data_IF_388400776768
#
_entry.id   IF_388400776768
#
_cell.length_a   1.000
_cell.length_b   1.000
_cell.length_c   1.000
_cell.angle_alpha   90.00
_cell.angle_beta   90.00
_cell.angle_gamma   90.00
#
_symmetry.space_group_name_H-M   'P 1'
#
loop_
_entity.id
_entity.type
_entity.pdbx_description
1 polymer ?
#
# COMPACT_ATOMS: atom_id res chain seq x y z
N UNK A 1 -13.63 28.53 -59.15
CA UNK A 1 -14.44 28.26 -58.32
C UNK A 1 -13.99 27.80 -56.99
N UNK A 2 -14.86 28.44 -55.59
CA UNK A 2 -14.41 28.26 -54.56
C UNK A 2 -15.31 26.70 -53.72
N UNK A 3 -14.35 26.07 -53.18
CA UNK A 3 -14.93 25.04 -52.11
C UNK A 3 -15.64 25.53 -51.55
N UNK A 4 -17.35 25.08 -51.12
CA UNK A 4 -17.91 25.13 -50.28
C UNK A 4 -17.58 24.11 -48.99
N UNK A 5 -16.76 25.13 -47.86
CA UNK A 5 -16.84 24.74 -47.04
C UNK A 5 -18.41 23.55 -46.29
N UNK A 6 -18.25 22.58 -46.39
CA UNK A 6 -19.25 21.00 -45.76
C UNK A 6 -19.10 21.85 -44.15
N UNK A 7 -20.28 22.67 -44.24
CA UNK A 7 -20.71 22.64 -42.28
C UNK A 7 -20.90 21.31 -42.06
N UNK A 8 -19.87 20.87 -40.86
CA UNK A 8 -19.85 19.75 -40.24
C UNK A 8 -21.60 19.99 -39.17
N UNK A 9 -22.09 19.10 -39.14
CA UNK A 9 -23.60 19.05 -38.36
C UNK A 9 -23.52 19.15 -37.45
N UNK A 10 -24.08 19.92 -36.15
CA UNK A 10 -23.67 19.90 -34.94
C UNK A 10 -23.45 18.16 -34.04
N UNK A 11 -24.38 17.66 -34.96
CA UNK A 11 -24.27 16.13 -34.29
C UNK A 11 -23.22 15.08 -34.32
N UNK A 12 -22.50 15.89 -35.61
CA UNK A 12 -21.23 15.05 -36.22
C UNK A 12 -20.05 15.45 -34.91
N UNK A 13 -20.20 16.90 -34.64
CA UNK A 13 -19.12 17.18 -33.54
C UNK A 13 -19.23 16.85 -32.08
N UNK A 14 -20.75 16.46 -31.81
CA UNK A 14 -20.60 15.90 -30.84
C UNK A 14 -21.02 14.10 -30.79
N UNK A 15 -21.06 13.61 -32.02
CA UNK A 15 -20.35 12.37 -31.88
C UNK A 15 -19.18 12.35 -32.19
N UNK A 16 -18.04 13.32 -31.96
CA UNK A 16 -16.52 12.66 -32.75
C UNK A 16 -16.38 12.86 -30.84
N UNK A 17 -16.97 14.44 -29.88
CA UNK A 17 -16.80 14.54 -28.88
C UNK A 17 -16.85 13.62 -27.80
N UNK A 18 -18.30 12.61 -28.17
CA UNK A 18 -17.88 11.93 -27.24
C UNK A 18 -18.18 9.86 -27.94
N UNK A 19 -16.83 10.09 -28.69
CA UNK A 19 -16.48 8.45 -28.94
C UNK A 19 -15.90 7.88 -27.74
N UNK A 20 -16.75 6.60 -27.33
CA UNK A 20 -16.38 5.71 -26.80
C UNK A 20 -14.95 5.49 -26.51
N UNK A 21 -14.42 5.13 -25.33
CA UNK A 21 -13.01 5.03 -25.57
C UNK A 21 -12.85 3.54 -25.56
N UNK A 22 -11.92 2.88 -26.96
CA UNK A 22 -11.60 1.56 -27.30
C UNK A 22 -10.93 0.97 -26.02
N UNK A 23 -11.28 -0.24 -25.37
CA UNK A 23 -10.87 -0.36 -23.95
C UNK A 23 -9.85 -1.94 -24.54
N UNK A 24 -8.20 -2.26 -23.97
CA UNK A 24 -8.07 -3.11 -24.54
C UNK A 24 -7.85 -3.69 -23.37
N UNK A 25 -7.56 -5.83 -23.61
CA UNK A 25 -7.11 -6.19 -22.46
C UNK A 25 -5.81 -5.54 -21.90
N UNK A 26 -5.30 -5.93 -21.13
CA UNK A 26 -4.24 -5.48 -20.39
C UNK A 26 -3.86 -4.51 -20.55
N UNK A 27 -4.42 -3.00 -21.09
CA UNK A 27 -4.44 -1.61 -20.98
C UNK A 27 -4.39 -1.33 -19.35
N UNK A 28 -3.72 -0.18 -19.25
CA UNK A 28 -3.50 0.65 -18.08
C UNK A 28 -4.40 1.62 -18.42
N UNK A 29 -5.60 2.30 -17.92
CA UNK A 29 -6.36 3.15 -17.60
C UNK A 29 -6.28 3.76 -16.32
N UNK A 30 -6.36 5.49 -16.32
CA UNK A 30 -6.79 6.44 -15.18
C UNK A 30 -8.85 6.30 -15.07
N UNK A 31 -8.87 6.08 -14.32
CA UNK A 31 -10.70 5.68 -14.19
C UNK A 31 -10.89 6.39 -12.90
N UNK A 32 -12.44 7.06 -13.04
CA UNK A 32 -12.79 7.39 -12.14
C UNK A 32 -13.70 6.66 -11.24
N UNK A 33 -13.67 6.49 -9.83
CA UNK A 33 -14.47 5.78 -9.00
C UNK A 33 -15.96 6.31 -8.73
N UNK A 34 -17.23 5.11 -9.25
CA UNK A 34 -18.44 6.14 -9.31
C UNK A 34 -19.26 5.55 -8.08
N UNK A 35 -18.59 4.02 -7.93
CA UNK A 35 -19.49 3.86 -6.98
C UNK A 35 -18.75 2.86 -5.84
N UNK A 36 -18.53 3.15 -4.49
CA UNK A 36 -17.91 2.16 -3.14
C UNK A 36 -18.86 1.14 -2.90
N UNK A 37 -18.73 -0.17 -3.22
CA UNK A 37 -19.52 -0.89 -1.70
C UNK A 37 -18.55 -2.44 -1.80
N UNK A 38 -18.77 -3.09 -0.40
CA UNK A 38 -18.53 -4.06 -0.06
C UNK A 38 -19.01 -5.11 -0.58
N UNK A 39 -19.71 -5.37 -1.99
CA UNK A 39 -19.51 -5.96 -2.76
C UNK A 39 -19.01 -5.76 -4.34
N UNK A 40 -18.59 -4.83 -4.26
CA UNK A 40 -17.68 -4.66 -5.58
C UNK A 40 -17.60 -2.81 -6.05
N UNK A 41 -16.71 -2.13 -7.26
CA UNK A 41 -16.32 -1.11 -7.58
C UNK A 41 -16.73 -0.84 -8.59
N UNK A 42 -17.64 0.34 -9.24
CA UNK A 42 -18.15 0.28 -10.30
C UNK A 42 -17.09 1.75 -10.81
N UNK A 43 -16.22 1.91 -11.83
CA UNK A 43 -15.60 2.27 -12.47
C UNK A 43 -15.78 3.22 -13.68
N UNK A 44 -15.75 4.40 -13.96
CA UNK A 44 -16.20 5.19 -15.31
C UNK A 44 -14.43 5.29 -15.81
N UNK A 45 -15.08 4.35 -17.13
CA UNK A 45 -13.60 4.28 -17.63
C UNK A 45 -13.62 4.99 -19.35
N UNK A 46 -14.55 5.73 -19.58
CA UNK A 46 -15.04 6.45 -20.26
C UNK A 46 -15.25 5.88 -21.73
N UNK A 47 -15.94 4.48 -21.35
CA UNK A 47 -16.31 3.39 -22.77
C UNK A 47 -18.19 3.72 -21.72
N UNK A 48 -19.01 2.61 -23.45
CA UNK A 48 -20.31 2.58 -23.49
C UNK A 48 -20.75 1.85 -22.05
N UNK A 49 -20.50 1.15 -21.21
CA UNK A 49 -19.88 0.78 -20.11
C UNK A 49 -19.49 0.91 -18.73
N UNK A 50 -19.73 1.35 -17.78
CA UNK A 50 -18.88 0.95 -16.11
C UNK A 50 -18.32 -0.17 -16.00
N UNK A 51 -16.89 -0.31 -14.87
CA UNK A 51 -16.13 -1.54 -15.34
C UNK A 51 -16.43 -1.66 -13.81
N UNK A 52 -16.38 -3.13 -13.36
CA UNK A 52 -16.60 -4.02 -12.41
C UNK A 52 -14.87 -4.69 -11.67
N UNK A 53 -14.74 -4.14 -10.62
CA UNK A 53 -13.71 -4.58 -10.16
C UNK A 53 -13.39 -6.25 -10.28
N UNK A 54 -12.52 -6.58 -10.58
CA UNK A 54 -12.13 -7.99 -10.82
C UNK A 54 -12.32 -9.42 -9.28
N UNK A 55 -12.92 -10.16 -9.42
CA UNK A 55 -14.13 -10.93 -8.21
C UNK A 55 -12.71 -11.26 -6.89
N UNK A 56 -12.04 -11.42 -7.16
CA UNK A 56 -10.56 -12.07 -6.49
C UNK A 56 -9.93 -10.68 -5.58
N UNK A 57 -10.18 -9.53 -6.38
CA UNK A 57 -9.98 -8.18 -5.46
C UNK A 57 -11.02 -7.64 -4.61
N UNK A 58 -12.27 -7.89 -5.11
CA UNK A 58 -13.45 -7.59 -4.11
C UNK A 58 -13.92 -8.22 -2.68
N UNK A 59 -12.78 -9.65 -2.43
CA UNK A 59 -12.65 -9.69 -1.25
C UNK A 59 -11.52 -9.01 -0.27
N UNK A 60 -10.46 -8.48 -1.05
CA UNK A 60 -9.80 -7.52 -0.56
C UNK A 60 -10.00 -6.03 -0.51
N UNK A 61 -11.03 -5.57 -1.54
CA UNK A 61 -10.97 -3.97 -1.11
C UNK A 61 -11.50 -3.61 0.31
N UNK A 62 -11.99 -4.42 0.70
CA UNK A 62 -13.01 -4.36 2.27
C UNK A 62 -11.99 -3.51 3.15
N UNK A 63 -10.54 -3.83 3.12
CA UNK A 63 -9.85 -3.18 3.58
C UNK A 63 -8.90 -1.69 3.28
N UNK A 64 -9.09 -2.03 1.97
CA UNK A 64 -9.17 -0.34 1.21
C UNK A 64 -10.12 0.57 1.27
N UNK A 65 -11.47 0.46 1.49
CA UNK A 65 -12.65 1.46 1.52
C UNK A 65 -12.43 2.39 2.18
N UNK A 66 -11.53 2.35 3.45
CA UNK A 66 -11.11 3.83 4.16
C UNK A 66 -10.80 4.84 3.61
N UNK A 67 -9.74 3.79 2.66
CA UNK A 67 -8.78 4.86 2.06
C UNK A 67 -9.75 5.18 0.36
N UNK A 68 -10.24 4.96 0.18
CA UNK A 68 -11.12 5.22 -1.09
C UNK A 68 -12.39 6.03 -1.29
N UNK A 69 -12.42 7.19 -2.31
CA UNK A 69 -13.40 7.70 -2.06
C UNK A 69 -14.07 8.24 -3.47
N UNK A 70 -15.32 8.14 -3.49
CA UNK A 70 -16.28 8.34 -4.45
C UNK A 70 -15.75 9.51 -5.41
N UNK A 71 -15.28 9.63 -6.71
CA UNK A 71 -14.51 10.48 -7.48
C UNK A 71 -13.25 10.87 -7.41
N UNK A 72 -12.65 9.63 -6.94
CA UNK A 72 -11.05 9.78 -7.00
C UNK A 72 -10.69 9.09 -8.46
N UNK A 73 -9.67 9.51 -8.86
CA UNK A 73 -8.54 8.76 -9.86
C UNK A 73 -7.74 7.80 -9.37
N UNK A 74 -8.21 6.72 -10.39
CA UNK A 74 -7.22 5.30 -9.82
C UNK A 74 -6.25 4.87 -10.92
N UNK A 75 -5.53 4.58 -11.32
CA UNK A 75 -5.17 3.67 -12.42
C UNK A 75 -5.13 2.09 -12.18
N UNK A 76 -6.30 1.56 -12.85
CA UNK A 76 -6.38 0.33 -13.33
C UNK A 76 -5.94 -0.45 -14.09
N UNK A 77 -5.93 -1.92 -14.55
CA UNK A 77 -5.70 -2.93 -15.61
C UNK A 77 -6.95 -3.01 -16.21
N UNK A 78 -7.16 -3.41 -17.02
CA UNK A 78 -8.05 -4.21 -17.95
C UNK A 78 -7.90 -5.61 -18.05
N UNK A 79 -8.08 -5.82 -17.07
CA UNK A 79 -8.03 -7.64 -17.01
C UNK A 79 -8.91 -8.41 -18.21
N UNK A 80 -10.24 -8.40 -18.88
CA UNK A 80 -10.82 -8.62 -19.32
C UNK A 80 -12.20 -7.52 -20.12
N UNK A 81 -11.92 -7.17 -21.64
CA UNK A 81 -13.43 -5.81 -22.33
C UNK A 81 -14.58 -6.28 -21.66
N UNK A 82 -15.08 -7.56 -21.81
CA UNK A 82 -16.77 -7.91 -21.43
C UNK A 82 -16.86 -9.14 -20.58
N UNK A 83 -17.01 -9.06 -19.72
CA UNK A 83 -17.20 -10.19 -18.26
C UNK A 83 -18.84 -10.87 -19.13
N UNK A 84 -19.16 -11.94 -18.37
CA UNK A 84 -20.49 -13.05 -18.70
C UNK A 84 -21.20 -11.63 -18.68
N UNK A 85 -21.68 -10.68 -17.68
CA UNK A 85 -22.60 -10.09 -17.64
C UNK A 85 -22.15 -8.71 -18.75
N UNK A 86 -21.64 -8.44 -19.41
CA UNK A 86 -20.83 -7.40 -20.17
C UNK A 86 -20.75 -6.38 -19.59
N UNK A 87 -20.05 -6.28 -18.37
CA UNK A 87 -19.32 -5.69 -18.43
C UNK A 87 -17.48 -5.78 -18.58
N UNK A 88 -16.55 -4.20 -18.84
CA UNK A 88 -15.30 -4.31 -18.88
C UNK A 88 -14.71 -4.55 -17.19
N UNK A 89 -13.86 -5.61 -16.83
CA UNK A 89 -13.30 -5.84 -15.86
C UNK A 89 -12.21 -5.56 -15.39
N UNK A 90 -11.96 -4.86 -14.73
CA UNK A 90 -10.76 -3.94 -14.15
C UNK A 90 -9.75 -4.60 -13.15
N UNK A 91 -8.75 -4.51 -13.01
CA UNK A 91 -7.61 -4.85 -11.84
C UNK A 91 -7.12 -3.82 -11.11
N UNK A 92 -6.80 -3.33 -9.62
CA UNK A 92 -6.65 -2.48 -9.13
C UNK A 92 -5.68 -2.88 -8.28
N UNK A 93 -5.12 -4.14 -8.45
CA UNK A 93 -3.97 -4.70 -7.80
C UNK A 93 -2.38 -3.69 -7.64
N UNK A 94 -2.01 -3.20 -8.55
CA UNK A 94 -1.02 -2.11 -8.95
C UNK A 94 -1.20 -1.43 -8.15
N UNK A 95 -2.34 -0.72 -7.97
CA UNK A 95 -2.83 0.63 -7.16
C UNK A 95 -2.88 0.26 -5.70
N UNK A 96 -3.16 -0.58 -5.19
CA UNK A 96 -3.15 -1.22 -3.75
C UNK A 96 -1.91 -1.18 -3.42
N UNK A 97 -0.59 -2.08 -4.53
CA UNK A 97 0.91 -2.01 -3.95
C UNK A 97 1.21 -0.83 -3.56
N UNK A 98 1.32 0.20 -4.60
CA UNK A 98 1.54 1.31 -4.26
C UNK A 98 1.29 1.95 -2.94
N UNK A 99 -0.01 2.03 -2.95
CA UNK A 99 -0.99 2.65 -1.61
C UNK A 99 -0.29 1.89 -0.26
N UNK A 100 -0.16 0.71 -0.39
CA UNK A 100 0.56 -0.01 0.90
C UNK A 100 1.81 0.80 1.25
N UNK A 101 2.85 0.80 -0.03
CA UNK A 101 3.69 1.27 0.85
C UNK A 101 3.83 2.85 0.84
N UNK A 102 2.80 3.68 0.14
CA UNK A 102 2.76 5.56 0.51
C UNK A 102 2.10 5.50 2.04
N UNK A 103 1.43 4.08 2.32
CA UNK A 103 0.36 4.44 4.13
C UNK A 103 1.87 3.89 4.62
N UNK A 104 2.80 3.02 4.57
CA UNK A 104 4.10 2.59 5.20
C UNK A 104 4.94 3.89 5.67
N UNK A 105 5.03 4.61 4.09
CA UNK A 105 5.90 5.62 4.37
C UNK A 105 5.60 6.81 5.61
N UNK A 106 4.12 7.17 5.21
CA UNK A 106 3.43 8.11 6.22
C UNK A 106 3.59 7.93 7.51
N UNK A 107 3.32 6.55 7.71
CA UNK A 107 3.21 6.04 9.21
C UNK A 107 5.01 5.87 9.64
N UNK A 108 5.45 5.56 8.83
CA UNK A 108 6.99 5.82 8.95
C UNK A 108 7.73 7.16 9.28
N UNK A 109 7.07 7.94 8.57
CA UNK A 109 7.73 9.31 9.26
C UNK A 109 6.60 10.13 10.31
N UNK A 110 5.57 9.77 10.32
CA UNK A 110 4.84 9.86 11.93
C UNK A 110 5.36 9.42 12.92
N UNK A 111 6.20 8.16 12.92
CA UNK A 111 6.43 7.90 13.90
C UNK A 111 5.30 6.44 14.64
N UNK A 112 4.30 6.74 13.88
CA UNK A 112 3.04 5.61 14.47
C UNK A 112 3.22 4.12 14.83
N UNK A 113 2.24 3.41 14.80
CA UNK A 113 2.56 2.24 15.64
C UNK A 113 1.64 1.59 14.71
N UNK A 114 2.68 0.54 13.94
CA UNK A 114 1.39 -0.18 13.44
C UNK A 114 1.17 -1.23 14.18
N UNK A 115 0.08 -2.14 13.51
CA UNK A 115 -0.35 -3.72 14.09
C UNK A 115 -0.21 -4.78 13.34
N UNK A 116 1.03 -5.74 13.30
CA UNK A 116 1.61 -6.45 12.21
C UNK A 116 0.89 -8.07 12.75
N UNK A 117 0.89 -9.29 12.40
CA UNK A 117 0.59 -10.62 12.50
C UNK A 117 2.11 -11.13 12.02
N UNK A 118 2.43 -11.54 13.51
CA UNK A 118 4.11 -12.08 13.24
C UNK A 118 3.58 -13.53 12.38
N UNK A 119 4.63 -13.66 11.56
CA UNK A 119 4.93 -15.53 10.59
C UNK A 119 5.94 -16.23 11.88
N UNK A 120 6.80 -16.95 10.58
CA UNK A 120 7.55 -17.54 11.36
C UNK A 120 9.00 -17.59 12.06
N UNK A 121 9.60 -17.88 12.80
CA UNK A 121 10.97 -17.50 12.52
C UNK A 121 11.83 -17.84 11.86
N UNK A 122 12.96 -16.94 11.62
CA UNK A 122 13.83 -17.27 10.30
C UNK A 122 15.28 -16.79 10.52
N UNK A 123 16.20 -16.70 10.01
CA UNK A 123 17.45 -16.70 10.59
C UNK A 123 17.86 -15.75 10.62
N UNK A 124 16.55 -14.63 9.98
CA UNK A 124 16.79 -13.01 10.05
C UNK A 124 16.45 -11.98 11.70
N UNK A 125 15.23 -13.21 11.89
CA UNK A 125 14.30 -12.50 12.75
C UNK A 125 13.24 -13.14 12.69
N UNK A 126 11.88 -11.87 13.51
CA UNK A 126 10.31 -12.84 13.20
C UNK A 126 9.99 -12.23 11.80
N UNK A 127 9.35 -13.15 10.92
CA UNK A 127 8.81 -12.36 10.01
C UNK A 127 7.12 -11.44 10.38
N UNK A 128 7.47 -10.55 10.07
CA UNK A 128 5.66 -9.70 10.15
C UNK A 128 4.85 -9.60 8.61
N UNK A 129 3.66 -9.74 8.71
CA UNK A 129 2.76 -9.65 7.81
C UNK A 129 1.76 -8.38 8.16
N UNK A 130 1.78 -7.04 7.40
CA UNK A 130 1.37 -6.17 7.06
C UNK A 130 0.52 -5.94 5.88
N UNK A 131 -1.04 -6.06 5.74
CA UNK A 131 -1.59 -5.86 4.79
C UNK A 131 -0.78 -6.39 3.65
N UNK A 132 -0.28 -7.57 3.85
CA UNK A 132 0.12 -8.54 2.46
C UNK A 132 1.58 -8.39 2.04
N UNK A 133 2.21 -7.14 2.66
CA UNK A 133 3.72 -6.68 2.93
C UNK A 133 4.46 -7.44 3.81
N UNK A 134 5.04 -8.23 3.50
CA UNK A 134 5.85 -9.37 4.27
C UNK A 134 6.97 -8.18 4.93
N UNK A 135 7.63 -8.06 6.08
CA UNK A 135 8.28 -7.29 6.77
C UNK A 135 9.15 -8.39 7.70
N UNK A 136 10.29 -7.94 8.27
CA UNK A 136 10.81 -8.73 9.62
C UNK A 136 11.51 -7.89 10.80
N UNK A 137 11.17 -8.09 11.49
CA UNK A 137 11.77 -7.80 13.00
C UNK A 137 12.64 -8.61 13.10
N UNK A 138 14.47 -7.98 12.96
CA UNK A 138 15.31 -8.76 13.60
C UNK A 138 15.26 -8.84 15.02
N UNK A 139 15.88 -9.69 15.16
CA UNK A 139 16.29 -10.67 16.78
C UNK A 139 16.57 -9.26 17.78
N UNK A 140 17.52 -8.42 17.33
CA UNK A 140 17.96 -7.54 18.23
C UNK A 140 16.69 -6.42 18.37
N UNK A 141 15.52 -6.57 17.63
CA UNK A 141 14.47 -5.14 17.79
C UNK A 141 13.29 -6.27 18.58
N UNK A 142 13.43 -7.49 19.36
CA UNK A 142 12.64 -7.83 19.72
C UNK A 142 12.60 -7.44 21.29
N UNK A 143 11.40 -7.53 22.38
CA UNK A 143 11.58 -7.47 23.72
C UNK A 143 12.15 -8.47 24.21
N UNK A 144 13.34 -8.26 25.26
CA UNK A 144 13.98 -9.09 25.71
C UNK A 144 13.12 -10.58 26.13
N UNK A 145 11.58 -10.61 26.46
CA UNK A 145 11.14 -11.60 26.47
C UNK A 145 10.96 -12.69 25.34
N UNK A 146 10.53 -11.67 23.99
CA UNK A 146 11.03 -12.59 23.59
C UNK A 146 12.19 -13.10 22.31
N UNK A 147 13.62 -12.40 22.91
CA UNK A 147 14.68 -12.57 22.16
C UNK A 147 15.13 -14.25 22.39
N UNK A 148 14.43 -14.90 23.95
CA UNK A 148 14.72 -15.83 24.07
C UNK A 148 14.03 -17.05 22.89
N UNK A 149 12.58 -16.78 23.04
CA UNK A 149 11.37 -17.53 22.48
C UNK A 149 11.20 -17.07 21.57
N UNK A 150 11.03 -16.28 19.89
CA UNK A 150 10.80 -15.68 19.45
C UNK A 150 9.63 -16.40 18.65
N UNK A 151 9.61 -17.80 18.74
CA UNK A 151 8.83 -19.03 18.23
C UNK A 151 7.23 -18.52 18.82
N UNK A 152 7.06 -17.89 20.15
CA UNK A 152 5.86 -17.79 20.47
C UNK A 152 5.19 -16.33 20.30
N UNK A 153 5.70 -15.95 19.19
CA UNK A 153 5.10 -14.36 18.54
C UNK A 153 3.95 -15.41 16.91
N UNK A 154 4.96 -16.67 17.00
CA UNK A 154 3.97 -17.26 15.65
C UNK A 154 2.42 -17.12 15.33
N UNK A 155 1.97 -15.74 14.54
CA UNK A 155 0.29 -16.13 14.52
C UNK A 155 -0.28 -14.73 15.36
N UNK A 156 0.41 -14.32 16.18
CA UNK A 156 0.23 -13.15 17.27
C UNK A 156 0.25 -11.97 16.18
N UNK A 157 -0.93 -10.89 17.02
CA UNK A 157 -0.69 -9.71 16.37
C UNK A 157 0.04 -8.84 17.27
N UNK A 158 1.25 -8.22 16.61
CA UNK A 158 1.87 -7.04 17.83
C UNK A 158 2.07 -5.64 17.31
N UNK A 159 1.94 -4.68 18.17
CA UNK A 159 2.19 -3.74 18.22
C UNK A 159 3.82 -3.59 17.83
N UNK A 160 4.01 -2.61 16.10
CA UNK A 160 5.74 -2.25 16.16
C UNK A 160 5.74 -0.92 15.55
N UNK A 161 6.66 -0.27 15.57
CA UNK A 161 7.37 0.58 14.95
C UNK A 161 7.97 0.71 13.48
N UNK A 162 7.73 1.54 12.35
CA UNK A 162 8.43 0.95 11.18
C UNK A 162 10.30 1.78 11.20
N UNK A 163 11.44 0.49 10.84
CA UNK A 163 12.12 1.19 11.10
C UNK A 163 12.96 1.67 9.48
N UNK A 164 12.56 0.84 8.14
CA UNK A 164 13.06 0.99 7.32
C UNK A 164 11.77 0.63 6.19
N UNK A 165 11.45 1.50 5.13
CA UNK A 165 11.02 1.05 3.92
C UNK A 165 11.72 1.03 2.81
N UNK A 166 11.18 -0.05 2.19
CA UNK A 166 12.24 0.26 0.71
C UNK A 166 10.97 -0.61 -0.17
N UNK A 167 9.97 0.22 -0.99
CA UNK A 167 9.68 -0.23 -2.36
C UNK A 167 10.38 -1.10 -3.01
N UNK A 168 11.49 -0.94 -3.42
CA UNK A 168 12.03 -1.27 -4.46
C UNK A 168 12.11 -2.80 -4.41
N UNK A 169 12.94 -2.98 -3.12
CA UNK A 169 13.32 -4.39 -2.30
C UNK A 169 12.26 -5.09 -1.99
N UNK A 170 11.28 -4.28 -1.93
CA UNK A 170 9.72 -5.09 -0.88
C UNK A 170 10.62 -5.23 0.32
N UNK A 171 10.68 -4.96 0.72
CA UNK A 171 11.60 -4.80 2.33
C UNK A 171 11.03 -3.87 3.34
N UNK A 172 10.45 -4.38 4.02
CA UNK A 172 10.34 -3.39 5.55
C UNK A 172 10.54 -4.20 7.13
N UNK A 173 11.23 -3.45 7.52
CA UNK A 173 12.09 -3.75 8.77
C UNK A 173 11.34 -2.67 9.94
N UNK A 174 10.61 -3.53 10.53
CA UNK A 174 9.77 -3.00 11.85
C UNK A 174 10.60 -3.45 13.31
N UNK A 175 10.17 -2.78 14.65
CA UNK A 175 10.64 -2.87 15.97
C UNK A 175 9.38 -3.19 16.59
N UNK A 176 9.74 -4.03 17.77
CA UNK A 176 8.60 -4.04 18.89
C UNK A 176 9.86 -3.70 19.86
N UNK A 177 10.61 -3.63 20.04
CA UNK A 177 11.27 -2.48 21.15
C UNK A 177 11.18 -1.25 20.81
N UNK A 178 11.34 -0.91 19.57
CA UNK A 178 10.90 0.59 19.57
C UNK A 178 9.45 1.19 19.88
N UNK A 179 8.31 -0.15 19.70
CA UNK A 179 7.13 0.67 20.09
C UNK A 179 6.46 0.47 21.72
N UNK A 180 7.61 -0.59 22.44
CA UNK A 180 7.15 -0.50 23.71
C UNK A 180 7.83 0.10 24.70
N UNK A 181 8.88 0.84 23.77
CA UNK A 181 10.16 1.63 24.64
C UNK A 181 9.50 3.04 24.45
N UNK A 182 8.48 3.25 23.32
CA UNK A 182 7.75 4.27 23.04
C UNK A 182 9.19 5.65 22.71
N UNK A 183 10.16 5.02 21.98
CA UNK A 183 11.74 5.87 22.06
C UNK A 183 11.49 6.36 20.02
N UNK A 184 11.51 7.69 20.21
CA UNK A 184 11.76 8.03 18.92
C UNK A 184 13.15 7.86 18.32
N UNK A 185 12.98 7.56 17.08
CA UNK A 185 14.20 7.55 16.26
C UNK A 185 14.96 8.39 16.12
N UNK A 186 13.84 9.56 16.23
CA UNK A 186 15.12 10.96 15.90
C UNK A 186 15.43 11.40 17.01
N UNK A 187 14.67 10.67 18.28
CA UNK A 187 15.37 11.36 20.36
C UNK A 187 16.86 10.08 19.87
N UNK A 188 16.66 9.22 19.43
CA UNK A 188 18.28 8.08 19.38
C UNK A 188 18.95 8.85 18.37
N UNK A 189 18.87 9.23 17.35
CA UNK A 189 20.10 9.67 16.66
C UNK A 189 20.35 11.31 17.39
N UNK A 190 19.78 12.06 18.23
CA UNK A 190 19.80 13.19 18.46
C UNK A 190 20.93 12.86 19.60
N UNK A 191 20.73 11.76 20.54
CA UNK A 191 21.17 11.11 21.61
C UNK A 191 22.64 10.62 21.51
N UNK A 192 22.81 9.56 19.95
CA UNK A 192 24.01 9.27 19.12
C UNK A 192 25.05 10.51 19.06
N UNK A 193 24.19 11.86 18.00
CA UNK A 193 25.49 12.96 17.71
C UNK A 193 25.74 14.03 18.48
N UNK A 194 24.74 13.83 20.16
CA UNK A 194 25.79 14.25 20.99
C UNK A 194 26.50 13.18 21.59
N UNK A 195 27.35 12.61 21.05
CA UNK A 195 28.29 11.59 21.78
C UNK A 195 29.51 11.62 20.82
N UNK A 196 30.62 12.47 21.24
CA UNK A 196 31.40 12.82 20.82
C UNK A 196 32.64 11.93 20.74
N UNK A 197 33.52 11.60 20.16
CA UNK A 197 34.68 10.78 20.00
C UNK A 197 35.63 11.43 20.87
N UNK A 198 36.48 10.83 21.84
CA UNK A 198 37.30 11.41 22.68
C UNK A 198 36.80 11.88 23.80
N UNK A 199 35.61 12.21 24.04
CA UNK A 199 35.12 12.12 25.31
C UNK A 199 34.36 10.98 26.48
N UNK A 200 34.71 11.19 27.59
CA UNK A 200 34.59 10.34 28.81
C UNK A 200 33.02 10.49 28.88
N UNK A 201 32.13 9.50 28.92
CA UNK A 201 30.79 9.25 29.75
C UNK A 201 30.73 8.72 30.66
N UNK A 202 29.89 8.59 31.85
CA UNK A 202 29.30 7.95 32.60
C UNK A 202 28.24 6.96 31.79
N UNK A 203 28.31 5.87 31.72
CA UNK A 203 27.80 4.70 31.65
C UNK A 203 27.38 3.59 32.83
N UNK A 204 26.37 3.38 32.54
CA UNK A 204 25.71 2.03 33.37
C UNK A 204 26.02 0.57 32.33
N UNK A 205 26.32 -0.17 33.19
CA UNK A 205 26.97 -1.39 32.16
C UNK A 205 25.57 -2.16 32.71
N UNK A 206 24.64 -2.81 31.17
CA UNK A 206 23.40 -3.14 31.65
C UNK A 206 23.22 -4.98 31.56
N UNK A 207 24.28 -5.59 31.01
CA UNK A 207 24.64 -7.03 30.69
C UNK A 207 26.55 -7.16 30.14
N UNK A 208 26.28 -8.05 30.08
CA UNK A 208 28.20 -8.98 29.56
C UNK A 208 27.48 -10.46 28.46
N UNK A 209 27.86 -10.03 27.29
CA UNK A 209 27.21 -11.25 26.62
C UNK A 209 28.34 -12.32 26.45
#
# INVERSE_FOLDING_TARGET
MPRMKISTHPMEALLKSHQPTKISKGQELEVSIVSLSKKGVLFDVGAKAYAVLGDLEVKEISTYLPYLKVGNKVKVRVIAVESKDGYPVVSMRKFFQKGKWEILKEKKEKEEEIEVVCGEYGKGGVFADFMGIRGVIPKIQLTEHYINQPEKLTGQKIKVRILEVDEEKNRLVVSQKAAVLGISQKEIKEKFDKIVEGKTYKAKILGVS
#
